data_IF_123523214359
#
_entry.id   IF_123523214359
#
_cell.length_a   1.000
_cell.length_b   1.000
_cell.length_c   1.000
_cell.angle_alpha   90.00
_cell.angle_beta   90.00
_cell.angle_gamma   90.00
#
_symmetry.space_group_name_H-M   'P 1'
#
loop_
_entity.id
_entity.type
_entity.pdbx_description
1 polymer ?
#
# COMPACT_ATOMS: atom_id res chain seq x y z
N UNK A 1 -8.85 24.57 72.28
CA UNK A 1 -6.96 23.86 72.24
C UNK A 1 -6.60 23.36 71.03
N UNK A 2 -6.35 23.75 69.89
CA UNK A 2 -5.19 23.87 69.17
C UNK A 2 -4.79 22.36 68.33
N UNK A 3 -5.34 22.22 67.58
CA UNK A 3 -4.69 21.45 66.01
C UNK A 3 -4.75 22.11 65.16
N UNK A 4 -3.53 22.49 65.03
CA UNK A 4 -3.28 23.72 63.66
C UNK A 4 -2.83 22.62 62.64
N UNK A 5 -3.42 22.68 61.87
CA UNK A 5 -3.05 21.99 60.31
C UNK A 5 -1.86 22.08 59.76
N UNK A 6 -1.22 20.87 59.20
CA UNK A 6 -0.18 20.84 58.78
C UNK A 6 -0.60 20.29 57.43
N UNK A 7 -1.30 21.05 56.57
CA UNK A 7 -1.38 20.49 55.12
C UNK A 7 -0.24 21.28 54.38
N UNK A 8 1.13 20.80 54.36
CA UNK A 8 1.98 21.05 53.30
C UNK A 8 2.29 20.35 52.50
N UNK A 9 2.00 20.79 51.16
CA UNK A 9 2.50 20.48 49.78
C UNK A 9 3.23 18.93 49.55
N UNK A 10 1.89 18.69 48.81
CA UNK A 10 2.53 17.71 47.98
C UNK A 10 2.47 17.94 46.60
N UNK A 11 3.68 18.92 45.97
CA UNK A 11 3.69 18.99 44.91
C UNK A 11 4.05 18.09 43.67
N UNK A 12 2.79 17.25 43.60
CA UNK A 12 3.22 16.37 42.68
C UNK A 12 3.73 16.76 41.22
N UNK A 13 5.58 16.57 41.30
CA UNK A 13 5.56 16.96 39.60
C UNK A 13 5.21 16.09 39.01
N UNK A 14 4.03 15.99 38.10
CA UNK A 14 3.93 15.67 36.78
C UNK A 14 5.21 16.38 36.29
N UNK A 15 6.01 15.13 35.80
CA UNK A 15 6.84 15.43 34.57
C UNK A 15 6.08 15.36 33.36
N UNK A 16 5.86 16.69 32.83
CA UNK A 16 5.50 16.11 31.20
C UNK A 16 6.53 15.56 30.29
N UNK A 17 6.51 14.53 30.35
CA UNK A 17 7.22 13.36 29.35
C UNK A 17 6.50 13.82 28.29
N UNK A 18 7.09 14.70 27.15
CA UNK A 18 6.46 15.08 25.86
C UNK A 18 6.95 13.97 25.19
N UNK A 19 5.73 13.08 24.99
CA UNK A 19 5.66 12.13 23.95
C UNK A 19 6.26 13.02 22.89
N UNK A 20 7.55 13.16 22.01
CA UNK A 20 7.49 13.19 20.86
C UNK A 20 6.82 12.45 20.07
N UNK A 21 5.81 12.57 19.72
CA UNK A 21 5.30 12.11 18.38
C UNK A 21 5.81 12.78 17.18
N UNK A 22 6.75 11.54 16.51
CA UNK A 22 7.63 11.44 15.32
C UNK A 22 6.51 12.15 14.38
N UNK A 23 6.86 13.10 13.74
CA UNK A 23 5.85 13.77 12.94
C UNK A 23 6.11 12.59 11.94
N UNK A 24 5.43 12.57 10.92
CA UNK A 24 5.27 11.52 9.96
C UNK A 24 6.51 12.32 8.73
N UNK A 25 7.24 11.23 7.67
CA UNK A 25 8.32 11.90 7.46
C UNK A 25 7.38 12.52 5.88
N UNK A 26 8.06 14.45 6.52
CA UNK A 26 7.17 14.88 4.70
C UNK A 26 7.79 14.07 3.54
N UNK A 27 6.28 13.79 3.00
CA UNK A 27 6.53 13.64 1.76
C UNK A 27 7.02 14.31 0.70
N UNK A 28 8.25 14.03 -0.10
CA UNK A 28 8.77 14.95 -1.33
C UNK A 28 7.39 15.54 -1.95
N UNK A 29 7.83 16.80 -1.98
CA UNK A 29 7.33 17.91 -2.88
C UNK A 29 6.81 17.22 -4.41
N UNK A 30 7.71 16.58 -5.05
CA UNK A 30 7.18 15.97 -6.51
C UNK A 30 6.73 14.35 -6.29
N UNK A 31 6.31 14.04 -7.26
CA UNK A 31 5.95 12.60 -7.65
C UNK A 31 7.35 11.89 -8.12
N UNK A 32 7.61 10.99 -7.27
CA UNK A 32 8.47 9.43 -7.35
C UNK A 32 7.47 8.68 -6.94
N UNK A 33 7.78 7.65 -8.56
CA UNK A 33 7.06 6.51 -9.19
C UNK A 33 7.72 5.41 -9.27
N UNK A 34 7.88 4.41 -8.13
CA UNK A 34 9.05 2.99 -8.64
C UNK A 34 7.69 2.11 -9.58
N UNK A 35 8.50 1.38 -10.02
CA UNK A 35 7.76 0.63 -10.25
C UNK A 35 8.74 -1.23 -10.35
N UNK A 36 7.71 -2.57 -10.00
CA UNK A 36 8.44 -3.25 -9.44
C UNK A 36 7.68 -4.81 -10.00
N UNK A 37 8.35 -5.53 -10.31
CA UNK A 37 7.58 -6.88 -10.96
C UNK A 37 7.79 -7.69 -9.56
N UNK A 38 6.90 -8.22 -9.66
CA UNK A 38 6.04 -8.67 -8.38
C UNK A 38 7.03 -10.06 -8.14
N UNK A 39 7.18 -10.59 -8.94
CA UNK A 39 8.36 -11.93 -8.50
C UNK A 39 9.72 -11.78 -8.32
N UNK A 40 10.42 -10.32 -8.65
CA UNK A 40 11.41 -10.22 -7.75
C UNK A 40 11.59 -9.63 -6.24
N UNK A 41 10.08 -9.53 -5.55
CA UNK A 41 10.00 -8.95 -4.28
C UNK A 41 10.97 -9.46 -3.28
N UNK A 42 10.96 -11.08 -3.26
CA UNK A 42 11.76 -11.55 -2.51
C UNK A 42 13.32 -11.05 -2.32
N UNK A 43 13.88 -10.23 -3.90
CA UNK A 43 15.36 -9.98 -3.37
C UNK A 43 15.72 -8.46 -3.35
N UNK A 44 14.15 -7.91 -3.23
CA UNK A 44 14.27 -6.07 -3.26
C UNK A 44 13.98 -5.46 -2.12
N UNK A 45 14.44 -4.73 -1.16
CA UNK A 45 14.35 -3.96 -0.23
C UNK A 45 13.20 -2.39 -0.79
N UNK A 46 12.21 -2.07 -0.40
CA UNK A 46 11.47 -0.98 -0.94
C UNK A 46 11.95 -0.07 -0.39
N UNK A 47 12.49 1.20 -1.14
CA UNK A 47 12.80 2.31 -0.43
C UNK A 47 11.60 2.84 -0.17
N UNK A 48 10.63 2.53 1.03
CA UNK A 48 9.42 3.32 0.84
C UNK A 48 9.70 4.57 1.20
N UNK A 49 10.49 5.28 1.91
CA UNK A 49 10.70 6.73 2.23
C UNK A 49 11.08 7.69 0.83
N UNK A 50 11.55 7.04 -0.17
CA UNK A 50 11.71 7.62 -1.01
C UNK A 50 10.75 7.71 -2.38
N UNK A 51 9.44 7.11 -1.54
CA UNK A 51 8.31 6.86 -2.82
C UNK A 51 7.49 7.52 -2.67
N UNK A 52 6.39 8.25 -2.86
CA UNK A 52 5.35 8.46 -3.34
C UNK A 52 4.25 7.52 -3.74
N UNK A 53 4.64 6.85 -4.91
CA UNK A 53 3.96 5.61 -5.62
C UNK A 53 4.49 4.65 -6.01
N UNK A 54 3.87 3.46 -5.94
CA UNK A 54 4.38 2.33 -6.41
C UNK A 54 4.11 1.32 -7.51
N UNK A 55 4.12 1.07 -8.25
CA UNK A 55 3.36 0.35 -8.84
C UNK A 55 4.06 -1.29 -8.99
N UNK A 56 3.34 -2.33 -8.66
CA UNK A 56 3.72 -3.28 -8.72
C UNK A 56 3.40 -4.40 -10.58
N UNK A 57 4.14 -4.74 -11.16
CA UNK A 57 3.79 -5.42 -12.65
C UNK A 57 3.95 -6.81 -12.32
N UNK A 58 2.95 -7.78 -12.65
CA UNK A 58 1.77 -7.36 -13.51
C UNK A 58 0.63 -8.10 -13.42
N UNK A 59 -0.83 -7.45 -13.19
CA UNK A 59 -1.90 -8.36 -13.24
C UNK A 59 -2.18 -8.39 -14.88
N UNK A 60 -2.29 -9.55 -15.16
CA UNK A 60 -2.22 -10.58 -16.63
C UNK A 60 -3.32 -10.81 -17.09
N UNK A 61 -4.07 -10.21 -18.00
CA UNK A 61 -5.59 -11.17 -18.32
C UNK A 61 -5.29 -12.64 -18.47
N UNK A 62 -6.17 -13.29 -18.53
CA UNK A 62 -6.65 -14.29 -19.73
C UNK A 62 -7.24 -14.55 -20.89
N UNK A 63 -7.20 -15.18 -21.65
CA UNK A 63 -7.77 -15.04 -22.77
C UNK A 63 -9.26 -15.20 -22.71
N UNK A 64 -10.26 -15.31 -21.29
CA UNK A 64 -11.72 -15.55 -21.12
C UNK A 64 -11.65 -14.20 -20.44
N UNK A 65 -10.82 -13.15 -20.06
CA UNK A 65 -10.83 -11.66 -19.06
C UNK A 65 -11.13 -11.80 -17.71
N UNK A 66 -9.96 -13.44 -17.47
CA UNK A 66 -10.27 -13.17 -16.12
C UNK A 66 -8.57 -12.74 -15.61
N UNK A 67 -8.21 -12.65 -14.30
CA UNK A 67 -7.28 -12.27 -13.50
C UNK A 67 -5.95 -13.96 -13.66
N UNK A 68 -5.23 -13.92 -14.44
CA UNK A 68 -3.97 -14.90 -14.55
C UNK A 68 -3.11 -14.66 -13.33
N UNK A 69 -2.98 -14.01 -12.67
CA UNK A 69 -2.10 -14.17 -11.28
C UNK A 69 -2.20 -13.94 -10.36
N UNK A 70 -4.16 -14.02 -9.95
CA UNK A 70 -5.01 -13.28 -8.43
C UNK A 70 -4.28 -14.23 -7.76
N UNK A 71 -3.56 -15.15 -7.39
CA UNK A 71 -3.30 -15.84 -6.27
C UNK A 71 -2.17 -15.45 -6.02
N UNK A 72 -1.24 -14.97 -6.73
CA UNK A 72 -0.22 -14.34 -6.43
C UNK A 72 -0.06 -12.90 -6.03
N UNK A 73 -1.36 -11.89 -6.25
CA UNK A 73 -1.67 -10.80 -5.89
C UNK A 73 -2.26 -10.62 -4.53
N UNK A 74 -2.98 -11.84 -4.48
CA UNK A 74 -2.97 -11.90 -3.35
C UNK A 74 -1.93 -12.31 -1.74
N UNK A 75 -0.62 -12.32 -2.32
CA UNK A 75 0.48 -12.53 -1.65
C UNK A 75 1.32 -11.60 -1.71
N UNK A 76 0.76 -10.70 -2.00
CA UNK A 76 1.23 -8.97 -2.47
C UNK A 76 0.77 -8.28 -1.31
N UNK A 77 -0.67 -8.82 0.06
CA UNK A 77 -1.38 -7.72 0.70
C UNK A 77 -0.66 -7.38 1.81
N UNK A 78 0.49 -8.02 2.03
CA UNK A 78 1.05 -7.31 3.14
C UNK A 78 2.36 -5.72 2.79
N UNK A 79 2.41 -5.88 1.31
CA UNK A 79 3.31 -5.04 0.59
C UNK A 79 2.46 -3.55 0.31
N UNK A 80 1.39 -3.73 0.04
CA UNK A 80 0.34 -3.20 -0.43
C UNK A 80 -0.06 -2.26 1.35
N UNK A 81 -0.48 -3.23 2.33
CA UNK A 81 -0.59 -2.50 3.77
C UNK A 81 0.67 -1.61 4.19
N UNK A 82 2.16 -2.23 3.84
CA UNK A 82 3.33 -1.47 4.11
C UNK A 82 3.36 -0.23 3.68
N UNK A 83 2.97 -0.11 2.12
CA UNK A 83 3.00 1.02 1.48
C UNK A 83 2.28 2.15 1.72
N UNK A 84 1.25 1.96 2.15
CA UNK A 84 -0.03 2.62 2.64
C UNK A 84 0.23 3.13 4.10
N UNK A 85 1.00 2.12 5.18
CA UNK A 85 1.55 2.83 6.64
C UNK A 85 2.42 4.11 6.56
N UNK A 86 3.16 3.93 5.48
CA UNK A 86 4.05 4.63 5.05
C UNK A 86 4.01 5.81 4.51
N UNK A 87 3.03 5.78 4.04
CA UNK A 87 1.60 6.57 2.99
C UNK A 87 2.23 6.74 1.38
N UNK A 88 2.86 5.80 0.73
CA UNK A 88 2.56 5.13 -0.60
C UNK A 88 1.72 4.67 -1.02
N UNK A 89 1.14 5.45 -2.31
CA UNK A 89 0.25 4.93 -3.07
C UNK A 89 1.18 3.48 -3.81
N UNK A 90 0.08 2.44 -3.08
CA UNK A 90 0.33 1.19 -4.35
C UNK A 90 -0.43 0.65 -5.14
N UNK A 91 -0.21 0.55 -6.26
CA UNK A 91 -0.74 0.23 -7.65
C UNK A 91 -0.46 -1.41 -7.96
N UNK A 92 -1.33 -1.84 -8.38
CA UNK A 92 -1.25 -3.22 -9.77
C UNK A 92 -1.47 -2.20 -11.24
N UNK A 93 -0.58 -2.26 -12.03
CA UNK A 93 -0.39 -2.37 -13.04
C UNK A 93 -0.96 -3.48 -13.87
N UNK A 94 -1.92 -3.26 -14.82
CA UNK A 94 -2.52 -4.12 -15.96
C UNK A 94 -1.96 -4.45 -16.87
N UNK A 95 -1.48 -5.59 -17.32
CA UNK A 95 -1.24 -5.88 -18.69
C UNK A 95 0.24 -6.55 -18.31
N UNK A 96 1.22 -6.11 -19.32
CA UNK A 96 2.66 -5.79 -19.71
C UNK A 96 3.16 -6.81 -21.04
N UNK A 97 4.13 -6.64 -21.75
CA UNK A 97 4.83 -7.18 -22.38
C UNK A 97 4.22 -8.27 -23.23
N UNK A 98 4.26 -9.52 -22.24
CA UNK A 98 4.07 -11.13 -22.28
C UNK A 98 2.98 -11.23 -22.74
N UNK A 99 1.42 -10.37 -22.06
CA UNK A 99 0.44 -10.87 -22.58
C UNK A 99 -0.25 -9.82 -23.54
N UNK A 100 0.23 -9.09 -23.99
CA UNK A 100 -0.06 -7.75 -25.00
C UNK A 100 -1.58 -8.24 -26.18
N UNK A 101 -1.41 -9.38 -26.88
CA UNK A 101 -2.26 -9.86 -27.61
C UNK A 101 -3.29 -10.80 -26.87
N UNK A 102 -3.24 -11.33 -25.32
CA UNK A 102 -4.43 -10.99 -25.01
C UNK A 102 -5.25 -10.37 -24.54
N UNK A 103 -4.68 -9.27 -23.57
CA UNK A 103 -4.99 -7.68 -23.57
C UNK A 103 -5.90 -7.78 -24.42
N UNK A 104 -5.47 -7.31 -25.91
CA UNK A 104 -5.76 -7.07 -27.12
C UNK A 104 -7.25 -7.64 -27.42
N UNK A 105 -7.10 -8.95 -27.51
CA UNK A 105 -8.60 -9.60 -27.28
C UNK A 105 -9.54 -9.51 -26.47
N UNK A 106 -9.57 -9.10 -24.86
CA UNK A 106 -9.75 -9.27 -24.30
C UNK A 106 -10.13 -7.59 -24.09
N UNK A 107 -9.95 -6.55 -24.26
CA UNK A 107 -10.69 -5.03 -24.33
C UNK A 107 -11.31 -4.99 -25.68
N UNK A 108 -11.37 -5.95 -26.91
CA UNK A 108 -12.09 -5.78 -28.05
C UNK A 108 -13.52 -6.58 -27.32
N UNK A 109 -13.28 -7.43 -26.23
CA UNK A 109 -14.63 -8.08 -26.24
C UNK A 109 -15.39 -7.35 -24.93
N UNK A 110 -16.82 -7.02 -25.11
CA UNK A 110 -17.62 -6.26 -23.87
C UNK A 110 -17.38 -7.43 -23.02
N UNK A 111 -17.91 -8.84 -23.13
CA UNK A 111 -17.72 -9.69 -21.99
C UNK A 111 -16.55 -9.83 -21.59
N UNK A 112 -15.52 -10.03 -21.72
CA UNK A 112 -14.37 -10.42 -21.16
C UNK A 112 -13.79 -9.14 -20.83
N UNK A 113 -13.91 -8.27 -21.25
CA UNK A 113 -13.65 -6.37 -20.50
C UNK A 113 -14.02 -6.43 -18.85
N UNK A 114 -15.11 -6.95 -19.10
CA UNK A 114 -16.35 -6.49 -18.03
C UNK A 114 -15.92 -7.36 -17.18
N UNK A 115 -15.48 -8.82 -17.36
CA UNK A 115 -15.19 -9.80 -16.09
C UNK A 115 -13.39 -9.61 -15.67
N UNK A 116 -12.65 -9.26 -16.85
CA UNK A 116 -11.11 -8.46 -16.82
C UNK A 116 -11.43 -7.51 -15.10
N UNK A 117 -12.11 -6.21 -15.39
CA UNK A 117 -12.62 -5.30 -14.85
C UNK A 117 -12.89 -5.81 -13.79
N UNK A 118 -13.64 -6.73 -13.45
CA UNK A 118 -14.31 -6.84 -12.20
C UNK A 118 -13.31 -7.65 -11.20
N UNK A 119 -12.64 -8.66 -11.95
CA UNK A 119 -11.87 -9.14 -11.32
C UNK A 119 -10.66 -8.52 -10.67
N UNK A 120 -9.84 -7.22 -11.34
CA UNK A 120 -8.97 -6.33 -11.13
C UNK A 120 -9.39 -5.54 -9.50
N UNK A 121 -10.70 -4.89 -9.78
CA UNK A 121 -11.31 -4.44 -8.63
C UNK A 121 -11.43 -5.61 -7.46
N UNK A 122 -11.93 -6.40 -7.88
CA UNK A 122 -11.95 -7.64 -6.29
C UNK A 122 -10.33 -7.66 -5.92
N UNK A 123 -9.49 -7.82 -6.47
CA UNK A 123 -8.25 -7.81 -6.27
C UNK A 123 -7.49 -7.09 -5.68
N UNK A 124 -7.89 -5.64 -5.40
CA UNK A 124 -7.79 -4.39 -4.77
C UNK A 124 -8.79 -3.81 -4.23
N UNK A 125 -9.69 -4.93 -3.89
CA UNK A 125 -10.99 -4.38 -2.46
C UNK A 125 -10.34 -4.51 -0.93
N UNK A 126 -9.26 -5.50 -0.95
CA UNK A 126 -8.41 -5.74 0.21
C UNK A 126 -7.27 -5.26 0.27
N UNK A 127 -7.07 -4.30 -0.28
CA UNK A 127 -5.66 -3.23 -0.28
C UNK A 127 -5.63 -2.19 0.69
#
# INVERSE_FOLDING_TARGET
MKYLTLWALLCILFGCGGTSQEEPPKKPSKIIFGYLQYEQLPEYQIPWDQLTHLSIAFGRATEEGGLADAANIEKLLPIFREGQKKGVKVLLSAGGGGNKAIMAGVLLNDTYRNRFKKELLKAVEDW
#
